data_IF_575905541148
#
_entry.id   IF_575905541148
#
_cell.length_a   1.000
_cell.length_b   1.000
_cell.length_c   1.000
_cell.angle_alpha   90.00
_cell.angle_beta   90.00
_cell.angle_gamma   90.00
#
_symmetry.space_group_name_H-M   'P 1'
#
loop_
_entity.id
_entity.type
_entity.pdbx_description
1 polymer ?
#
# COMPACT_ATOMS: atom_id res chain seq x y z
N UNK A 1 5.35 -37.16 4.17
CA UNK A 1 5.62 -36.72 5.20
C UNK A 1 6.97 -36.18 5.92
N UNK A 2 8.06 -36.37 5.48
CA UNK A 2 9.12 -35.55 6.10
C UNK A 2 9.47 -34.44 5.16
N UNK A 3 9.33 -34.17 3.53
CA UNK A 3 9.54 -33.60 3.24
C UNK A 3 8.19 -32.07 3.24
N UNK A 4 7.01 -32.55 3.11
CA UNK A 4 5.87 -31.69 3.69
C UNK A 4 6.14 -30.67 5.12
N UNK A 5 6.77 -31.49 6.29
CA UNK A 5 7.16 -30.77 6.89
C UNK A 5 8.39 -29.86 6.76
N UNK A 6 9.61 -29.99 6.11
CA UNK A 6 10.15 -29.08 5.52
C UNK A 6 9.41 -28.10 4.85
N UNK A 7 8.41 -27.89 3.77
CA UNK A 7 8.02 -27.04 3.09
C UNK A 7 6.93 -26.25 3.78
N UNK A 8 6.18 -27.01 5.14
CA UNK A 8 5.77 -25.80 5.64
C UNK A 8 6.56 -24.77 6.56
N UNK A 9 7.48 -25.48 7.40
CA UNK A 9 8.30 -24.63 7.67
C UNK A 9 9.18 -23.40 7.04
N UNK A 10 9.08 -24.22 5.79
CA UNK A 10 9.77 -22.76 4.76
C UNK A 10 9.00 -21.78 4.37
N UNK A 11 7.52 -21.96 3.84
CA UNK A 11 6.43 -21.30 4.00
C UNK A 11 5.91 -20.07 5.22
N UNK A 12 6.33 -21.19 6.82
CA UNK A 12 6.12 -19.61 7.42
C UNK A 12 7.20 -18.95 7.43
N UNK A 13 8.38 -19.09 7.33
CA UNK A 13 9.77 -18.07 7.50
C UNK A 13 9.59 -17.19 6.21
N UNK A 14 8.66 -17.89 4.82
CA UNK A 14 8.46 -16.92 3.75
C UNK A 14 7.39 -15.78 4.76
N UNK A 15 6.56 -16.36 4.79
CA UNK A 15 5.38 -15.60 5.75
C UNK A 15 5.37 -14.56 6.67
N UNK A 16 6.98 -14.80 7.79
CA UNK A 16 7.37 -14.24 8.39
C UNK A 16 8.12 -12.73 8.08
N UNK A 17 8.94 -13.25 7.10
CA UNK A 17 9.88 -12.40 6.84
C UNK A 17 9.05 -11.28 5.58
N UNK A 18 7.62 -11.86 5.09
CA UNK A 18 6.87 -10.44 4.43
C UNK A 18 6.51 -9.97 5.46
N UNK A 19 5.72 -10.40 6.03
CA UNK A 19 5.24 -9.66 7.64
C UNK A 19 6.33 -8.68 8.16
N UNK A 20 7.37 -8.73 8.51
CA UNK A 20 7.98 -7.82 9.14
C UNK A 20 8.39 -6.97 7.81
N UNK A 21 9.22 -6.96 7.23
CA UNK A 21 9.20 -5.87 5.92
C UNK A 21 7.84 -5.08 5.30
N UNK A 22 6.62 -5.61 5.45
CA UNK A 22 5.20 -4.88 5.40
C UNK A 22 5.41 -3.95 6.75
N UNK A 23 5.38 -4.57 7.94
CA UNK A 23 5.80 -3.75 9.07
C UNK A 23 6.56 -2.88 9.36
N UNK A 24 7.66 -2.76 8.52
CA UNK A 24 9.05 -1.97 8.63
C UNK A 24 8.44 -1.01 7.59
N UNK A 25 8.10 -1.10 6.82
CA UNK A 25 7.52 -0.04 5.69
C UNK A 25 6.43 0.85 6.26
N UNK A 26 5.19 0.07 6.62
CA UNK A 26 3.93 0.73 7.54
C UNK A 26 4.70 2.09 8.43
N UNK A 27 5.60 1.69 9.58
CA UNK A 27 6.66 2.63 9.89
C UNK A 27 7.25 3.99 9.69
N UNK A 28 7.58 3.40 8.05
CA UNK A 28 8.17 4.62 6.71
C UNK A 28 7.01 5.46 6.62
N UNK A 29 7.49 6.71 6.44
CA UNK A 29 7.03 8.12 6.46
C UNK A 29 6.35 7.86 5.05
N UNK A 30 4.84 8.40 4.70
CA UNK A 30 4.81 8.27 3.02
C UNK A 30 5.57 9.33 2.40
N UNK A 31 5.86 9.17 1.68
CA UNK A 31 6.69 10.22 0.98
C UNK A 31 5.69 11.63 0.24
N UNK A 32 6.15 12.62 0.49
CA UNK A 32 5.84 14.02 0.20
C UNK A 32 4.91 14.25 -0.65
N UNK A 33 5.54 13.47 -2.20
CA UNK A 33 5.14 13.33 -3.74
C UNK A 33 3.59 12.96 -3.43
N UNK A 34 3.44 11.60 -2.97
CA UNK A 34 2.01 11.27 -2.87
C UNK A 34 0.97 12.14 -1.54
N UNK A 35 1.30 12.56 -1.06
CA UNK A 35 0.70 13.74 -0.28
C UNK A 35 0.09 15.00 -1.33
N UNK A 36 1.33 15.03 -2.02
CA UNK A 36 1.37 16.61 -2.67
C UNK A 36 -0.06 16.06 -3.96
N UNK A 37 0.31 14.40 -4.15
CA UNK A 37 -1.03 14.38 -5.61
C UNK A 37 -2.02 13.74 -4.78
N UNK A 38 -2.48 13.51 -3.51
CA UNK A 38 -3.63 13.15 -2.99
C UNK A 38 -4.49 14.60 -2.10
N UNK A 39 -3.43 15.49 -2.25
CA UNK A 39 -3.85 16.89 -2.71
C UNK A 39 -3.97 17.66 -3.60
N UNK A 40 -3.33 17.35 -4.75
CA UNK A 40 -4.12 17.96 -6.18
C UNK A 40 -5.34 17.07 -6.78
N UNK A 41 -5.58 15.71 -6.39
CA UNK A 41 -6.61 14.97 -6.66
C UNK A 41 -8.15 15.87 -5.81
N UNK A 42 -7.94 16.14 -4.78
CA UNK A 42 -8.73 16.73 -3.63
C UNK A 42 -9.14 18.14 -4.26
N UNK A 43 -7.98 19.06 -4.95
CA UNK A 43 -8.48 20.32 -5.26
C UNK A 43 -9.02 20.12 -6.92
N UNK A 44 -8.92 19.18 -7.58
CA UNK A 44 -9.70 18.77 -8.82
C UNK A 44 -11.63 18.51 -8.45
N UNK A 45 -11.76 18.33 -7.26
CA UNK A 45 -12.87 18.01 -6.79
C UNK A 45 -13.50 19.52 -5.89
N UNK A 46 -13.75 20.47 -6.77
CA UNK A 46 -14.80 20.46 -7.32
C UNK A 46 -14.93 21.38 -8.61
N UNK A 47 -15.34 21.19 -9.96
CA UNK A 47 -15.75 22.50 -10.72
C UNK A 47 -16.31 21.61 -11.89
N UNK A 48 -16.33 20.37 -12.06
CA UNK A 48 -16.83 19.79 -13.16
C UNK A 48 -18.53 19.68 -13.10
N UNK A 49 -19.64 20.37 -12.57
CA UNK A 49 -20.75 20.47 -12.29
C UNK A 49 -20.79 21.96 -12.33
N UNK A 50 -19.97 22.75 -13.20
CA UNK A 50 -20.52 24.23 -13.09
C UNK A 50 -20.19 24.35 -14.91
N UNK A 51 -19.48 23.09 -15.78
CA UNK A 51 -19.67 23.39 -17.24
C UNK A 51 -20.61 22.97 -17.81
N UNK A 52 -21.62 22.30 -17.44
CA UNK A 52 -23.09 22.17 -18.24
C UNK A 52 -24.10 23.04 -18.10
N UNK A 53 -24.26 23.87 -17.83
CA UNK A 53 -25.42 25.10 -17.75
C UNK A 53 -24.60 26.70 -17.69
N UNK A 54 -24.00 26.90 -19.17
CA UNK A 54 -24.39 27.91 -19.99
C UNK A 54 -24.72 27.85 -21.65
#
# INVERSE_FOLDING_TARGET
MAQDRSRAKQSQVIDENLKRVYQDMLDEKVPDRFLDLLSQLKEQKPDNDRSESE
#
